data_IF_859926974247
#
_entry.id   IF_859926974247
#
_cell.length_a   1.000
_cell.length_b   1.000
_cell.length_c   1.000
_cell.angle_alpha   90.00
_cell.angle_beta   90.00
_cell.angle_gamma   90.00
#
_symmetry.space_group_name_H-M   'P 1'
#
loop_
_entity.id
_entity.type
_entity.pdbx_description
1 polymer ?
#
# COMPACT_ATOMS: atom_id res chain seq x y z
N UNK A 1 64.56 -5.36 42.78
CA UNK A 1 63.50 -4.73 42.34
C UNK A 1 62.49 -3.91 42.95
N UNK A 2 62.92 -2.23 42.99
CA UNK A 2 61.83 -1.63 43.74
C UNK A 2 60.35 -0.97 43.20
N UNK A 3 59.25 -1.92 44.30
CA UNK A 3 57.92 -1.84 43.27
C UNK A 3 57.30 -0.46 43.53
N UNK A 4 57.33 0.17 41.81
CA UNK A 4 56.69 0.55 41.72
C UNK A 4 55.01 1.53 42.21
N UNK A 5 55.27 2.18 43.00
CA UNK A 5 53.59 2.77 43.56
C UNK A 5 52.47 3.44 42.63
N UNK A 6 51.80 2.39 42.01
CA UNK A 6 50.83 3.06 41.25
C UNK A 6 49.50 3.63 42.28
N UNK A 7 49.72 4.55 41.67
CA UNK A 7 48.55 5.75 42.29
C UNK A 7 47.25 6.22 41.71
N UNK A 8 46.24 5.14 41.96
CA UNK A 8 44.84 5.37 41.54
C UNK A 8 44.38 5.95 41.56
N UNK A 9 43.89 7.37 41.05
CA UNK A 9 43.17 8.58 41.42
C UNK A 9 41.83 8.32 40.60
N UNK A 10 41.00 8.08 41.60
CA UNK A 10 39.38 8.61 41.15
C UNK A 10 38.84 9.59 41.06
N UNK A 11 38.96 10.13 39.74
CA UNK A 11 37.91 11.21 39.58
C UNK A 11 36.41 11.19 39.33
N UNK A 12 35.63 11.86 39.47
CA UNK A 12 34.40 11.81 39.25
C UNK A 12 34.05 12.24 37.92
N UNK A 13 33.87 11.82 36.91
CA UNK A 13 33.70 12.60 35.78
C UNK A 13 32.58 12.60 35.15
N UNK A 14 31.88 13.82 35.14
CA UNK A 14 30.52 14.06 34.19
C UNK A 14 30.61 13.65 32.75
N UNK A 15 29.92 12.72 32.41
CA UNK A 15 29.26 12.48 30.95
C UNK A 15 28.92 13.75 30.31
N UNK A 16 29.87 14.62 29.62
CA UNK A 16 29.46 15.75 28.67
C UNK A 16 28.45 15.45 27.61
N UNK A 17 27.44 14.80 27.85
CA UNK A 17 26.71 14.03 26.36
C UNK A 17 26.25 14.94 25.39
N UNK A 18 26.85 14.58 23.94
CA UNK A 18 26.81 15.62 22.83
C UNK A 18 25.52 16.40 22.36
N UNK A 19 25.88 17.50 23.07
CA UNK A 19 24.09 18.58 22.89
C UNK A 19 24.26 19.19 21.15
N UNK A 20 25.04 18.95 20.32
CA UNK A 20 25.40 18.83 19.29
C UNK A 20 23.68 18.82 18.54
N UNK A 21 22.92 19.69 18.14
CA UNK A 21 21.30 19.01 17.26
C UNK A 21 21.63 18.39 15.83
N UNK A 22 21.29 16.94 16.68
CA UNK A 22 21.45 16.27 15.62
C UNK A 22 20.02 16.74 14.21
N UNK A 23 19.90 16.92 13.47
CA UNK A 23 19.24 16.61 12.50
C UNK A 23 18.55 15.98 11.97
N UNK A 24 17.41 14.91 12.19
CA UNK A 24 16.76 14.01 11.87
C UNK A 24 15.70 14.14 11.15
N UNK A 25 16.25 13.93 9.81
CA UNK A 25 15.47 13.72 8.53
C UNK A 25 14.38 12.49 8.77
N UNK A 26 13.47 13.22 9.45
CA UNK A 26 12.11 12.12 9.35
C UNK A 26 11.16 12.21 7.80
N UNK A 27 11.55 10.58 7.22
CA UNK A 27 10.92 10.60 6.09
C UNK A 27 9.22 10.80 6.46
N UNK A 28 9.16 11.91 5.80
CA UNK A 28 7.48 12.45 5.41
C UNK A 28 7.19 12.33 3.97
N UNK A 29 6.72 11.30 3.19
CA UNK A 29 6.10 11.25 1.85
C UNK A 29 4.76 11.87 2.31
N UNK A 30 4.95 12.80 0.83
CA UNK A 30 3.46 13.38 0.43
C UNK A 30 3.40 12.88 -0.85
N UNK A 31 1.86 13.08 -1.69
CA UNK A 31 1.13 12.78 -2.62
C UNK A 31 0.60 11.42 -2.64
N UNK A 32 0.15 10.86 -3.43
CA UNK A 32 -0.60 9.91 -3.99
C UNK A 32 -0.02 8.53 -4.54
N UNK A 33 -0.19 7.47 -3.81
CA UNK A 33 1.03 6.49 -4.02
C UNK A 33 0.14 5.04 -4.78
N UNK A 34 0.19 4.68 -5.70
CA UNK A 34 -0.99 3.52 -6.37
C UNK A 34 0.02 2.56 -6.32
N UNK A 35 -0.17 1.27 -5.77
CA UNK A 35 -0.05 -0.07 -6.33
C UNK A 35 -1.26 -0.77 -7.56
N UNK A 36 -0.33 -1.53 -8.20
CA UNK A 36 -1.36 -2.61 -9.35
C UNK A 36 -1.29 -3.79 -8.41
N UNK A 37 -2.32 -4.65 -9.17
CA UNK A 37 -2.19 -5.94 -8.84
C UNK A 37 -1.01 -7.22 -8.93
N UNK A 38 -1.26 -8.20 -8.31
CA UNK A 38 0.14 -9.47 -8.43
C UNK A 38 1.27 -9.21 -8.96
N UNK A 39 1.96 -9.55 -8.66
CA UNK A 39 3.53 -8.72 -10.11
C UNK A 39 3.88 -7.15 -9.80
N UNK A 40 2.72 -6.62 -10.04
CA UNK A 40 2.92 -5.19 -10.22
C UNK A 40 3.72 -4.68 -11.32
N UNK A 41 3.09 -5.59 -12.40
CA UNK A 41 3.86 -5.10 -13.83
C UNK A 41 2.30 -5.13 -15.14
N UNK A 42 2.79 -4.43 -15.96
CA UNK A 42 1.82 -3.79 -17.06
C UNK A 42 1.16 -2.80 -17.28
N UNK A 43 0.97 -2.32 -18.32
CA UNK A 43 0.97 -0.89 -19.04
C UNK A 43 -0.31 -0.21 -18.77
N UNK A 44 -1.28 -1.13 -18.04
CA UNK A 44 -2.53 -0.11 -17.29
C UNK A 44 -2.00 0.41 -15.63
N UNK A 45 -0.74 0.22 -15.50
CA UNK A 45 -0.47 0.96 -14.25
C UNK A 45 -0.05 2.16 -14.71
N UNK A 46 0.76 2.83 -15.76
CA UNK A 46 1.20 3.82 -16.36
C UNK A 46 -0.41 4.56 -16.40
N UNK A 47 -0.77 4.28 -17.22
CA UNK A 47 -2.55 4.78 -17.63
C UNK A 47 -3.12 4.94 -16.48
N UNK A 48 -3.10 4.02 -15.78
CA UNK A 48 -3.86 4.89 -14.12
C UNK A 48 -3.63 5.95 -13.55
N UNK A 49 -2.02 6.26 -13.37
CA UNK A 49 -1.32 6.99 -13.09
C UNK A 49 -1.62 8.00 -13.86
N UNK A 50 -1.44 7.87 -15.06
CA UNK A 50 -2.19 9.00 -16.22
C UNK A 50 -3.46 9.42 -15.70
N UNK A 51 -4.52 8.40 -15.76
CA UNK A 51 -5.92 8.83 -15.28
C UNK A 51 -6.12 9.74 -13.79
N UNK A 52 -5.40 9.53 -13.30
CA UNK A 52 -5.13 9.85 -11.81
C UNK A 52 -4.99 11.26 -12.05
N UNK A 53 -3.84 11.70 -12.58
CA UNK A 53 -3.56 13.30 -13.25
C UNK A 53 -4.63 13.63 -13.99
N UNK A 54 -4.92 13.16 -15.04
CA UNK A 54 -6.00 14.01 -15.70
C UNK A 54 -7.10 13.81 -14.56
N UNK A 55 -7.78 13.38 -13.91
CA UNK A 55 -8.59 13.51 -12.92
C UNK A 55 -8.39 14.85 -11.69
N UNK A 56 -7.07 15.26 -11.66
CA UNK A 56 -6.51 16.43 -10.81
C UNK A 56 -5.52 15.65 -10.06
N UNK A 57 -5.87 14.30 -9.79
CA UNK A 57 -4.75 13.81 -8.38
C UNK A 57 -3.44 14.26 -8.74
N UNK A 58 -2.89 15.02 -8.82
CA UNK A 58 -1.28 15.99 -9.47
C UNK A 58 0.02 15.02 -9.06
N UNK A 59 -0.01 14.15 -7.88
CA UNK A 59 1.37 13.97 -7.14
C UNK A 59 1.05 12.91 -6.74
N UNK A 60 1.32 11.83 -8.28
CA UNK A 60 1.07 10.50 -8.50
C UNK A 60 2.12 9.73 -8.69
N UNK A 61 2.40 8.63 -7.71
CA UNK A 61 3.79 7.78 -7.96
C UNK A 61 3.42 6.21 -7.57
N UNK A 62 4.11 5.31 -8.36
CA UNK A 62 3.95 4.28 -8.87
C UNK A 62 4.48 3.38 -7.44
N UNK A 63 4.53 2.82 -6.68
CA UNK A 63 4.29 1.28 -5.94
C UNK A 63 5.43 0.21 -6.87
N UNK A 64 6.42 0.07 -6.08
CA UNK A 64 7.11 -1.32 -6.92
C UNK A 64 7.75 -2.15 -6.10
N UNK A 65 7.00 -2.57 -4.99
CA UNK A 65 7.16 -3.67 -4.04
C UNK A 65 6.73 -4.75 -4.66
N UNK A 66 7.05 -5.78 -5.38
CA UNK A 66 6.32 -6.96 -5.85
C UNK A 66 7.59 -8.00 -5.89
N UNK A 67 7.20 -9.38 -6.04
CA UNK A 67 8.06 -10.28 -6.21
C UNK A 67 7.78 -10.82 -7.22
N UNK A 68 6.84 -12.12 -8.19
CA UNK A 68 5.95 -12.36 -8.90
C UNK A 68 4.54 -12.51 -9.31
N UNK A 69 4.18 -12.57 -10.02
CA UNK A 69 2.30 -12.59 -10.51
C UNK A 69 2.22 -14.18 -9.03
N UNK A 70 2.51 -14.91 -9.26
CA UNK A 70 1.93 -16.45 -8.57
C UNK A 70 2.62 -15.94 -7.08
N UNK A 71 4.29 -15.25 -6.44
CA UNK A 71 4.20 -15.33 -5.12
C UNK A 71 3.35 -14.17 -4.32
N UNK A 72 3.16 -13.08 -4.87
CA UNK A 72 2.31 -11.92 -5.02
C UNK A 72 0.98 -12.38 -4.35
N UNK A 73 0.53 -13.13 -5.38
CA UNK A 73 -0.92 -13.68 -5.62
C UNK A 73 -0.36 -14.58 -4.16
N UNK A 74 0.06 -15.55 -3.64
CA UNK A 74 -0.21 -16.46 -2.78
C UNK A 74 0.27 -15.60 -1.14
N UNK A 75 1.02 -14.62 -1.55
CA UNK A 75 1.22 -14.08 -0.20
C UNK A 75 -0.20 -12.79 0.28
N UNK A 76 -0.83 -12.57 -1.19
CA UNK A 76 -2.35 -12.03 -0.79
C UNK A 76 -3.16 -12.71 -0.12
N UNK A 77 -3.47 -14.05 -0.54
CA UNK A 77 -3.88 -15.09 0.10
C UNK A 77 -4.01 -15.47 1.68
N UNK A 78 -2.73 -15.58 1.80
CA UNK A 78 -2.35 -16.59 3.15
C UNK A 78 -1.15 -15.69 4.26
N UNK A 79 -0.67 -14.55 4.16
CA UNK A 79 0.38 -14.00 4.95
C UNK A 79 -0.34 -12.06 5.04
N UNK A 80 -0.53 -11.68 4.12
CA UNK A 80 -0.79 -10.04 3.50
C UNK A 80 -1.58 -9.82 4.55
N UNK A 81 -2.84 -10.76 3.79
CA UNK A 81 -4.53 -9.91 4.51
C UNK A 81 -4.48 -10.22 5.80
N UNK A 82 -3.68 -10.24 6.46
CA UNK A 82 -3.59 -10.00 8.03
C UNK A 82 -2.72 -8.77 8.81
N UNK A 83 -3.07 -8.34 10.04
CA UNK A 83 -2.63 -7.09 10.63
C UNK A 83 -0.79 -7.54 10.33
N UNK A 84 -0.69 -8.71 10.80
CA UNK A 84 0.86 -9.67 11.46
C UNK A 84 1.65 -9.91 10.32
N UNK A 85 1.24 -9.28 8.95
CA UNK A 85 1.98 -9.96 7.97
C UNK A 85 3.48 -9.70 8.26
N UNK A 86 4.04 -10.47 7.13
CA UNK A 86 5.91 -10.54 7.41
C UNK A 86 6.25 -9.32 8.17
N UNK A 87 6.51 -9.89 9.17
CA UNK A 87 7.77 -8.64 10.24
C UNK A 87 9.09 -7.94 9.59
N UNK A 88 9.58 -9.13 8.61
CA UNK A 88 10.49 -8.32 8.04
C UNK A 88 11.15 -7.80 7.01
N UNK A 89 8.98 -7.33 6.34
CA UNK A 89 9.36 -6.04 5.40
C UNK A 89 9.48 -4.53 6.30
N UNK A 90 10.27 -4.16 5.08
CA UNK A 90 10.26 -2.15 5.28
C UNK A 90 9.48 -1.58 4.82
N UNK A 91 8.53 -1.35 5.28
CA UNK A 91 7.30 -0.35 4.93
C UNK A 91 7.06 0.73 4.27
N UNK A 92 8.49 1.19 4.69
CA UNK A 92 9.15 2.71 4.00
C UNK A 92 9.00 3.08 2.87
N UNK A 93 8.61 4.06 1.90
CA UNK A 93 8.20 4.85 1.20
C UNK A 93 9.67 5.42 1.14
N UNK A 94 10.48 5.22 -0.72
CA UNK A 94 11.24 5.77 -1.10
C UNK A 94 10.78 6.59 -2.22
N UNK A 95 11.56 7.82 -2.56
CA UNK A 95 11.34 8.68 -3.40
C UNK A 95 10.06 9.81 -3.79
N UNK A 96 9.41 9.87 -2.34
CA UNK A 96 8.86 10.53 -2.39
C UNK A 96 8.88 11.82 -0.61
N UNK A 97 10.35 12.04 -0.36
CA UNK A 97 10.95 12.39 0.57
C UNK A 97 10.67 14.20 0.69
N UNK A 98 10.93 14.72 -1.01
CA UNK A 98 10.66 15.76 -1.25
C UNK A 98 9.61 16.45 -2.08
N UNK A 99 8.60 15.65 -2.05
CA UNK A 99 7.59 16.15 -2.23
C UNK A 99 6.09 17.05 -1.27
N UNK A 100 5.96 18.38 -1.62
CA UNK A 100 4.96 19.32 -1.01
C UNK A 100 3.45 19.37 -0.70
N UNK A 101 2.78 18.25 -1.33
CA UNK A 101 2.00 17.45 -1.43
C UNK A 101 1.02 17.78 -0.02
N UNK A 102 0.04 18.68 -0.42
CA UNK A 102 -1.17 18.69 1.08
C UNK A 102 -1.50 17.84 1.68
N UNK A 103 -1.65 16.48 0.54
CA UNK A 103 -2.19 14.73 1.10
C UNK A 103 -1.11 13.97 1.28
N UNK A 104 -1.19 13.18 2.08
CA UNK A 104 -0.89 11.76 2.02
C UNK A 104 -1.76 10.72 1.83
N UNK A 105 -1.89 10.32 0.86
CA UNK A 105 -2.74 8.94 0.00
C UNK A 105 -2.09 7.91 -0.39
N UNK A 106 -2.84 6.37 -0.11
CA UNK A 106 -2.60 5.46 -0.78
C UNK A 106 -3.68 4.59 -1.38
N UNK A 107 -2.94 4.30 -2.53
CA UNK A 107 -4.57 3.42 -3.19
C UNK A 107 -3.73 2.09 -3.72
N UNK A 108 -4.49 1.01 -3.42
CA UNK A 108 -4.12 -0.23 -4.10
C UNK A 108 -5.13 -1.04 -4.69
N UNK A 109 -4.74 -1.99 -5.44
CA UNK A 109 -5.81 -2.75 -6.04
C UNK A 109 -5.10 -4.94 -5.73
N UNK A 110 -6.06 -5.27 -5.53
CA UNK A 110 -5.84 -6.79 -5.29
C UNK A 110 -4.77 -6.52 -4.24
N UNK A 111 -3.67 -7.27 -4.53
CA UNK A 111 -2.24 -7.40 -3.88
C UNK A 111 -1.98 -6.20 -3.35
N UNK A 112 -1.97 -5.05 -4.52
CA UNK A 112 -1.75 -3.51 -3.98
C UNK A 112 -2.35 -2.63 -3.01
N UNK A 113 -3.40 -3.59 -2.55
CA UNK A 113 -3.94 -3.02 -1.70
C UNK A 113 -3.60 -3.52 -0.29
N UNK A 114 -3.20 -4.25 0.11
CA UNK A 114 -2.70 -4.80 1.16
C UNK A 114 -1.09 -4.53 1.07
N UNK A 115 -0.33 -3.83 0.46
CA UNK A 115 0.25 -3.51 0.35
C UNK A 115 0.37 -1.69 0.80
N UNK A 116 -0.84 -1.17 0.55
CA UNK A 116 -1.46 -0.19 0.71
C UNK A 116 -1.67 -0.22 1.74
N UNK A 117 -2.41 -0.40 2.96
CA UNK A 117 -2.97 -1.25 4.33
C UNK A 117 -1.96 -1.41 5.20
N UNK A 118 -1.13 -2.28 4.76
CA UNK A 118 0.20 -2.52 5.20
C UNK A 118 1.01 -1.14 5.61
N UNK A 119 1.32 -0.22 4.40
CA UNK A 119 2.28 0.84 4.67
C UNK A 119 1.42 1.96 5.21
N UNK A 120 0.06 2.10 5.20
CA UNK A 120 -0.47 3.08 5.70
C UNK A 120 -0.79 2.59 7.14
N UNK A 121 -0.81 1.27 7.88
CA UNK A 121 -0.38 1.13 9.29
C UNK A 121 0.84 1.35 9.76
N UNK A 122 1.51 1.10 8.75
CA UNK A 122 2.80 1.34 9.61
C UNK A 122 3.39 2.88 9.57
N UNK A 123 2.88 3.55 8.69
CA UNK A 123 3.28 5.48 8.92
C UNK A 123 2.50 6.01 9.83
N UNK A 124 1.05 5.45 9.98
CA UNK A 124 0.24 6.01 11.06
C UNK A 124 0.13 6.01 12.27
N UNK A 125 0.91 4.42 12.69
CA UNK A 125 1.50 4.25 14.23
C UNK A 125 2.71 5.18 14.18
N UNK A 126 3.29 5.48 13.20
CA UNK A 126 4.83 6.18 13.54
C UNK A 126 4.12 7.91 13.67
N UNK A 127 2.52 7.90 13.75
CA UNK A 127 2.73 9.43 13.63
C UNK A 127 1.72 10.38 12.59
N UNK A 128 1.84 9.29 11.06
CA UNK A 128 1.29 10.13 10.15
C UNK A 128 0.33 10.36 9.91
N UNK A 129 -0.26 10.90 9.39
CA UNK A 129 -1.84 11.19 9.24
C UNK A 129 -1.81 10.88 7.88
N UNK A 130 -2.19 9.71 7.69
CA UNK A 130 -3.00 9.17 6.20
C UNK A 130 -4.17 9.89 5.61
N UNK A 131 -4.21 10.58 4.74
CA UNK A 131 -5.37 11.48 4.14
C UNK A 131 -6.50 10.34 3.67
N UNK A 132 -6.31 9.54 3.06
CA UNK A 132 -6.75 8.57 2.05
C UNK A 132 -6.74 7.16 2.05
N UNK A 133 -6.93 6.01 2.44
CA UNK A 133 -6.42 4.75 2.03
C UNK A 133 -7.71 4.19 0.96
N UNK A 134 -7.65 4.23 -0.24
CA UNK A 134 -8.10 3.55 -0.86
C UNK A 134 -7.71 1.65 -1.23
N UNK A 135 -8.63 1.18 -0.86
CA UNK A 135 -8.96 -0.15 -0.78
C UNK A 135 -10.15 -0.97 -1.64
N UNK A 136 -9.06 -1.33 -3.41
CA UNK A 136 -9.62 -1.80 -4.45
C UNK A 136 -9.78 -3.42 -4.43
N UNK A 137 -10.87 -3.72 -4.88
CA UNK A 137 -10.73 -5.81 -4.69
C UNK A 137 -9.84 -6.14 -3.87
N UNK A 138 -9.96 -5.68 -2.60
CA UNK A 138 -8.88 -5.91 -1.48
C UNK A 138 -9.28 -7.42 -0.84
N UNK A 139 -8.73 -8.54 -0.70
CA UNK A 139 -8.72 -9.46 0.28
C UNK A 139 -8.18 -9.64 1.36
N UNK A 140 -8.12 -8.26 2.03
CA UNK A 140 -7.74 -8.04 3.47
C UNK A 140 -8.64 -8.13 4.62
N UNK A 141 -8.33 -8.91 5.42
CA UNK A 141 -9.08 -9.70 6.67
C UNK A 141 -9.68 -8.81 7.05
N UNK A 142 -11.24 -9.03 7.96
CA UNK A 142 -11.67 -8.41 8.73
C UNK A 142 -11.26 -7.52 9.56
N UNK A 143 -10.42 -7.89 10.76
CA UNK A 143 -9.83 -7.71 11.61
C UNK A 143 -8.96 -6.95 11.57
N UNK A 144 -7.92 -7.10 10.50
CA UNK A 144 -7.36 -5.63 9.80
C UNK A 144 -7.61 -4.82 9.52
N UNK A 145 -8.82 -5.03 8.24
CA UNK A 145 -9.71 -3.78 8.04
C UNK A 145 -10.00 -3.02 8.79
N UNK A 146 -10.84 -3.70 10.20
CA UNK A 146 -10.81 -3.20 11.57
C UNK A 146 -10.10 -1.99 12.10
N UNK A 147 -8.62 -2.45 12.32
CA UNK A 147 -7.56 -2.09 12.80
C UNK A 147 -7.24 -0.39 12.35
N UNK A 148 -7.62 -0.19 10.66
CA UNK A 148 -7.22 0.50 9.69
C UNK A 148 -8.33 1.47 10.12
N UNK A 149 -9.59 1.14 10.13
CA UNK A 149 -10.68 2.20 10.37
C UNK A 149 -10.50 2.57 11.53
N UNK A 150 -10.25 2.05 12.60
CA UNK A 150 -10.25 2.68 14.20
C UNK A 150 -8.95 3.29 14.53
N UNK A 151 -7.83 3.35 13.16
CA UNK A 151 -6.78 3.88 13.22
C UNK A 151 -6.92 5.58 13.55
N UNK A 152 -7.06 6.26 14.34
CA UNK A 152 -6.91 7.49 14.17
C UNK A 152 -6.00 9.04 13.22
N UNK A 153 -5.21 8.39 13.01
CA UNK A 153 -4.10 8.98 11.87
C UNK A 153 -4.58 8.42 10.46
N UNK A 154 -5.76 7.62 10.33
CA UNK A 154 -6.11 7.10 8.71
C UNK A 154 -7.54 7.71 8.83
N UNK A 155 -7.64 8.93 7.91
CA UNK A 155 -8.48 9.84 8.12
C UNK A 155 -9.68 9.30 7.41
N UNK A 156 -9.42 8.71 5.96
CA UNK A 156 -10.95 8.06 4.93
C UNK A 156 -10.12 6.78 4.52
N UNK A 157 -10.73 6.03 4.53
CA UNK A 157 -10.67 4.68 4.01
C UNK A 157 -12.01 4.45 3.15
N UNK A 158 -11.48 4.33 1.55
CA UNK A 158 -12.46 4.07 0.29
C UNK A 158 -12.33 2.67 0.39
N UNK A 159 -13.10 1.53 0.35
CA UNK A 159 -13.58 0.53 -0.30
C UNK A 159 -13.70 0.36 -1.33
N UNK A 160 -13.80 0.07 -2.42
CA UNK A 160 -14.25 -0.16 -4.05
C UNK A 160 -14.36 -1.52 -4.07
N UNK A 161 -15.28 -2.17 -3.81
CA UNK A 161 -15.45 -3.99 -4.14
C UNK A 161 -15.98 -3.79 -5.52
N UNK A 162 -16.04 -5.17 -6.33
CA UNK A 162 -15.85 -5.16 -7.64
C UNK A 162 -17.36 -6.58 -7.45
N UNK A 163 -18.25 -6.68 -6.99
CA UNK A 163 -19.40 -7.88 -7.01
C UNK A 163 -20.16 -7.54 -8.37
N UNK A 164 -20.42 -6.29 -8.88
CA UNK A 164 -21.20 -6.03 -9.85
C UNK A 164 -20.38 -6.52 -11.22
N UNK A 165 -19.06 -6.73 -11.37
CA UNK A 165 -18.68 -7.24 -11.91
C UNK A 165 -17.97 -8.53 -12.22
N UNK A 166 -18.60 -9.18 -11.08
CA UNK A 166 -18.28 -10.83 -10.49
C UNK A 166 -17.04 -11.26 -9.44
N UNK A 167 -16.05 -9.67 -9.45
CA UNK A 167 -15.35 -10.68 -8.35
C UNK A 167 -15.66 -10.91 -7.35
N UNK A 168 -15.21 -12.09 -6.79
CA UNK A 168 -15.23 -12.96 -5.63
C UNK A 168 -14.88 -11.94 -4.46
N UNK A 169 -13.96 -11.43 -4.80
CA UNK A 169 -13.01 -10.87 -3.80
C UNK A 169 -13.53 -9.23 -3.01
N UNK A 170 -13.74 -8.95 -1.40
CA UNK A 170 -13.82 -8.31 -0.81
C UNK A 170 -13.56 -7.65 -0.09
N UNK A 171 -13.41 -6.63 0.57
CA UNK A 171 -12.75 -6.06 1.65
C UNK A 171 -13.31 -6.49 3.53
N UNK A 172 -12.64 -7.22 4.26
CA UNK A 172 -12.83 -7.53 5.09
C UNK A 172 -13.82 -9.59 4.93
N UNK A 173 -13.35 -9.52 4.11
CA UNK A 173 -14.03 -11.11 4.05
C UNK A 173 -12.92 -12.00 5.11
N UNK A 174 -13.53 -13.38 4.81
CA UNK A 174 -12.94 -14.50 5.67
C UNK A 174 -12.43 -15.38 4.94
N UNK A 175 -11.16 -16.63 5.66
CA UNK A 175 -10.11 -17.17 4.73
C UNK A 175 -11.21 -18.27 4.23
N UNK A 176 -11.77 -18.53 4.84
CA UNK A 176 -12.56 -19.45 4.01
C UNK A 176 -13.73 -19.00 2.70
N UNK A 177 -14.14 -17.92 2.48
CA UNK A 177 -14.36 -17.16 1.74
C UNK A 177 -13.27 -16.91 0.39
N UNK A 178 -11.80 -16.25 0.81
CA UNK A 178 -11.03 -16.25 0.57
C UNK A 178 -10.67 -17.99 -0.42
N UNK A 179 -10.48 -18.90 0.14
CA UNK A 179 -10.30 -19.73 -0.31
C UNK A 179 -11.30 -20.72 -1.32
N UNK A 180 -12.63 -20.14 -1.20
CA UNK A 180 -13.55 -20.52 -1.60
C UNK A 180 -13.76 -19.95 -3.44
N UNK A 181 -12.76 -18.63 -3.16
CA UNK A 181 -12.32 -17.61 -4.37
C UNK A 181 -11.71 -18.53 -5.53
N UNK A 182 -10.56 -19.37 -5.28
CA UNK A 182 -9.48 -19.24 -5.81
C UNK A 182 -9.76 -20.07 -7.18
N UNK A 183 -11.10 -20.93 -7.52
CA UNK A 183 -11.41 -21.55 -8.62
C UNK A 183 -11.56 -20.35 -9.65
N UNK A 184 -12.82 -19.76 -9.13
CA UNK A 184 -13.14 -18.23 -9.56
C UNK A 184 -12.24 -17.19 -10.33
N UNK A 185 -11.41 -16.76 -9.26
CA UNK A 185 -9.99 -16.31 -9.82
C UNK A 185 -8.80 -16.59 -11.20
N UNK A 186 -9.37 -18.33 -10.87
CA UNK A 186 -8.01 -18.39 -12.19
C UNK A 186 -8.83 -18.32 -13.41
N UNK A 187 -10.62 -19.24 -13.28
CA UNK A 187 -11.19 -18.66 -14.70
C UNK A 187 -10.86 -17.56 -14.95
N UNK A 188 -11.70 -16.08 -14.22
CA UNK A 188 -11.47 -14.73 -14.78
C UNK A 188 -9.84 -14.13 -15.06
N UNK A 189 -8.98 -14.65 -14.76
CA UNK A 189 -7.50 -14.86 -15.36
C UNK A 189 -7.22 -15.31 -16.14
N UNK A 190 -7.48 -16.58 -16.48
CA UNK A 190 -7.50 -16.89 -17.44
C UNK A 190 -8.48 -16.97 -19.40
N UNK A 191 -9.85 -16.55 -18.59
CA UNK A 191 -10.72 -15.28 -19.69
C UNK A 191 -9.74 -13.69 -19.95
N UNK A 192 -9.49 -13.06 -18.88
CA UNK A 192 -8.65 -11.94 -19.33
C UNK A 192 -7.52 -12.41 -19.93
N UNK A 193 -6.70 -12.79 -19.63
CA UNK A 193 -5.37 -13.30 -20.88
C UNK A 193 -5.86 -13.53 -22.36
N UNK A 194 -7.19 -14.08 -22.17
CA UNK A 194 -7.89 -15.22 -24.05
C UNK A 194 -8.49 -13.78 -24.33
N UNK A 195 -9.52 -12.76 -23.73
CA UNK A 195 -10.10 -11.55 -24.33
C UNK A 195 -9.28 -10.76 -24.23
N UNK A 196 -8.49 -10.17 -23.92
CA UNK A 196 -8.23 -8.70 -23.16
C UNK A 196 -9.14 -7.61 -22.49
N UNK A 197 -10.52 -8.01 -22.21
CA UNK A 197 -11.18 -7.77 -21.15
C UNK A 197 -11.66 -6.76 -19.76
N UNK A 198 -10.40 -8.20 -19.36
CA UNK A 198 -10.96 -7.50 -17.81
C UNK A 198 -11.61 -8.15 -17.07
N UNK A 199 -11.82 -9.63 -16.84
CA UNK A 199 -13.06 -9.95 -16.28
C UNK A 199 -12.77 -10.26 -14.58
N UNK A 200 -14.37 -9.72 -13.79
CA UNK A 200 -13.92 -10.02 -12.70
C UNK A 200 -13.11 -9.59 -12.05
N UNK A 201 -12.52 -10.66 -11.04
CA UNK A 201 -11.24 -9.49 -9.96
C UNK A 201 -9.94 -8.43 -11.01
N UNK A 202 -10.38 -8.92 -12.31
CA UNK A 202 -9.21 -8.41 -13.33
C UNK A 202 -9.36 -7.24 -14.25
N UNK A 203 -10.86 -6.39 -13.81
CA UNK A 203 -11.57 -5.37 -14.37
C UNK A 203 -10.89 -4.44 -14.64
N UNK A 204 -10.00 -4.04 -14.30
CA UNK A 204 -9.14 -2.35 -14.23
C UNK A 204 -7.65 -3.12 -14.94
N UNK A 205 -7.27 -4.81 -14.67
CA UNK A 205 -6.26 -4.51 -14.99
C UNK A 205 -6.07 -4.83 -16.90
N UNK A 206 -6.96 -4.97 -18.00
CA UNK A 206 -7.38 -5.31 -19.13
C UNK A 206 -6.27 -3.82 -19.67
N UNK A 207 -5.81 -4.40 -20.71
CA UNK A 207 -4.90 -3.16 -21.84
C UNK A 207 -5.82 -3.22 -22.81
N UNK A 208 -6.84 -2.61 -22.73
CA UNK A 208 -7.99 -2.09 -23.87
C UNK A 208 -8.29 -0.55 -23.55
N UNK A 209 -9.04 0.29 -24.59
CA UNK A 209 -9.62 1.04 -24.74
C UNK A 209 -10.78 1.17 -23.54
N UNK A 210 -11.25 -0.41 -23.49
CA UNK A 210 -12.26 -0.02 -22.54
C UNK A 210 -11.66 -0.09 -21.61
N UNK A 211 -10.57 -1.24 -20.37
CA UNK A 211 -9.25 -0.90 -19.63
C UNK A 211 -9.27 0.63 -19.48
N UNK A 212 -8.71 1.73 -20.42
CA UNK A 212 -8.48 2.78 -20.20
C UNK A 212 -9.77 3.55 -19.78
N UNK A 213 -10.67 3.14 -20.29
CA UNK A 213 -11.92 3.91 -20.05
C UNK A 213 -12.27 3.88 -18.73
N UNK A 214 -12.62 2.57 -18.16
CA UNK A 214 -12.82 2.41 -16.62
C UNK A 214 -11.91 3.06 -15.38
N UNK A 215 -10.28 3.11 -15.95
CA UNK A 215 -9.17 3.51 -15.36
C UNK A 215 -9.71 5.11 -15.05
N UNK A 216 -10.45 5.57 -16.24
CA UNK A 216 -10.22 7.18 -15.95
C UNK A 216 -11.81 7.29 -14.82
N UNK A 217 -12.97 6.39 -15.41
CA UNK A 217 -14.01 6.06 -14.31
C UNK A 217 -13.72 6.62 -12.75
N UNK A 218 -12.64 5.46 -12.78
CA UNK A 218 -12.10 5.11 -11.36
C UNK A 218 -11.51 6.48 -10.89
N UNK A 219 -10.23 6.88 -11.52
CA UNK A 219 -10.25 7.98 -11.43
C UNK A 219 -10.79 9.27 -11.06
N UNK A 220 -11.99 9.43 -11.44
CA UNK A 220 -13.06 10.79 -11.37
C UNK A 220 -13.42 9.90 -10.00
N UNK A 221 -14.02 9.01 -9.96
CA UNK A 221 -14.55 8.68 -8.81
C UNK A 221 -14.07 8.77 -7.47
N UNK A 222 -12.44 9.08 -7.53
CA UNK A 222 -11.70 8.68 -6.70
C UNK A 222 -11.54 10.34 -6.29
N UNK A 223 -11.65 11.13 -7.23
CA UNK A 223 -11.15 12.86 -7.26
C UNK A 223 -12.55 13.05 -6.82
N UNK A 224 -13.71 12.81 -6.95
CA UNK A 224 -14.68 13.00 -6.03
C UNK A 224 -14.49 12.78 -4.90
N UNK A 225 -14.11 11.44 -4.25
CA UNK A 225 -13.96 11.07 -2.62
C UNK A 225 -12.83 11.87 -1.93
N UNK A 226 -12.08 12.93 -2.91
CA UNK A 226 -11.25 14.33 -1.88
C UNK A 226 -9.94 13.85 -2.55
N UNK A 227 -9.47 13.18 -2.89
CA UNK A 227 -8.06 12.84 -3.16
C UNK A 227 -7.65 13.73 -4.55
N UNK A 228 -5.98 14.70 -4.08
CA UNK A 228 -5.93 15.82 -4.93
C UNK A 228 -4.23 15.68 -5.49
#
# INVERSE_FOLDING_TARGET
>A
MIPQAVIAVTAALTLKSDTAPVVVKVNKPRGTIYWGGAGLNGDYIADQLKALQEAGIKSVFSGTRSYTLPADALRSAFSLRYRGGPDFEDWSIHGMEDNHSSQFNMIGYSYGSLLAAHTAYFYAESGHVIHHLVLIASPIDGDFLNDLIKHKNIRKIVIKDLPQYGDPLFAGMTEARMMASFVRLGYQMLKTIRTNEGWGHFYYAADSSEGSHRRRELAAFLYRQGLR
#
